data_IF_265578377998
#
_entry.id   IF_265578377998
#
_cell.length_a   1.000
_cell.length_b   1.000
_cell.length_c   1.000
_cell.angle_alpha   90.00
_cell.angle_beta   90.00
_cell.angle_gamma   90.00
#
_symmetry.space_group_name_H-M   'P 1'
#
loop_
_entity.id
_entity.type
_entity.pdbx_description
1 polymer ?
#
# COMPACT_ATOMS: atom_id res chain seq x y z
N UNK A 1 10.59 -21.06 -8.28
CA UNK A 1 8.69 -20.95 -8.08
C UNK A 1 8.70 -20.27 -7.13
N UNK A 2 8.99 -19.40 -5.77
CA UNK A 2 9.14 -18.68 -4.99
C UNK A 2 8.82 -17.29 -5.70
N UNK A 3 9.79 -16.45 -6.44
CA UNK A 3 9.62 -15.55 -6.93
C UNK A 3 8.20 -15.39 -7.81
N UNK A 4 7.56 -15.93 -8.50
CA UNK A 4 6.26 -15.93 -8.93
C UNK A 4 5.44 -15.77 -7.88
N UNK A 5 5.21 -16.40 -6.84
CA UNK A 5 4.12 -16.19 -5.87
C UNK A 5 4.48 -14.61 -5.06
N UNK A 6 5.43 -14.17 -5.22
CA UNK A 6 5.88 -12.85 -4.42
C UNK A 6 5.40 -12.06 -5.12
N UNK A 7 5.90 -11.84 -7.24
CA UNK A 7 4.99 -11.26 -7.93
C UNK A 7 3.46 -10.93 -8.23
N UNK A 8 2.86 -11.94 -7.82
CA UNK A 8 1.59 -12.17 -7.93
C UNK A 8 0.86 -11.69 -6.72
N UNK A 9 1.60 -11.69 -5.75
CA UNK A 9 1.04 -10.87 -4.26
C UNK A 9 1.59 -9.33 -4.43
N UNK A 10 2.41 -9.08 -4.77
CA UNK A 10 2.56 -7.71 -4.99
C UNK A 10 1.83 -6.96 -5.91
N UNK A 11 1.02 -8.11 -6.78
CA UNK A 11 0.25 -7.18 -8.06
C UNK A 11 -0.93 -7.15 -7.54
N UNK A 12 -1.37 -7.99 -6.44
CA UNK A 12 -2.81 -7.62 -5.90
C UNK A 12 -2.76 -7.25 -4.99
N UNK A 13 -1.47 -6.77 -3.98
CA UNK A 13 -1.81 -5.76 -3.21
C UNK A 13 -1.41 -3.92 -3.90
N UNK A 14 -1.09 -4.45 -5.14
CA UNK A 14 -1.02 -2.91 -5.74
C UNK A 14 -2.38 -2.74 -6.25
N UNK A 15 -3.48 -3.69 -7.10
CA UNK A 15 -4.30 -3.48 -7.35
C UNK A 15 -5.41 -3.05 -5.91
N UNK A 16 -5.03 -3.63 -5.35
CA UNK A 16 -6.21 -3.70 -3.62
C UNK A 16 -6.00 -2.51 -3.41
N UNK A 17 -4.51 -1.72 -3.49
CA UNK A 17 -4.57 -0.38 -2.72
C UNK A 17 -5.31 0.52 -3.60
N UNK A 18 -4.90 0.81 -5.06
CA UNK A 18 -5.50 1.44 -6.00
C UNK A 18 -6.70 1.64 -5.99
N UNK A 19 -7.72 0.22 -5.89
CA UNK A 19 -8.83 -0.01 -5.83
C UNK A 19 -9.21 0.59 -4.65
N UNK A 20 -9.03 0.61 -3.09
CA UNK A 20 -9.27 0.84 -1.76
C UNK A 20 -9.24 2.62 -2.15
N UNK A 21 -8.20 3.15 -2.67
CA UNK A 21 -7.53 4.59 -2.39
C UNK A 21 -8.96 5.18 -3.73
N UNK A 22 -9.28 4.61 -4.24
CA UNK A 22 -10.09 4.81 -5.53
C UNK A 22 -11.47 5.10 -4.82
N UNK A 23 -11.62 4.06 -4.40
CA UNK A 23 -13.12 4.07 -3.65
C UNK A 23 -13.07 5.92 -2.76
N UNK A 24 -12.37 5.55 -1.73
CA UNK A 24 -12.49 6.34 -0.42
C UNK A 24 -12.06 7.92 -1.23
N UNK A 25 -11.06 7.98 -1.99
CA UNK A 25 -11.33 9.91 -2.48
C UNK A 25 -12.40 9.92 -3.50
N UNK A 26 -12.79 8.95 -4.71
CA UNK A 26 -13.51 9.56 -5.76
C UNK A 26 -14.69 9.42 -5.59
N UNK A 27 -15.55 8.42 -4.59
CA UNK A 27 -16.48 8.33 -4.06
C UNK A 27 -17.25 9.22 -2.68
N UNK A 28 -16.66 10.22 -2.48
CA UNK A 28 -16.87 10.94 -1.54
C UNK A 28 -18.10 11.21 -1.39
N UNK A 29 -18.14 12.32 -2.39
CA UNK A 29 -19.82 12.38 -2.88
C UNK A 29 -20.95 11.29 -2.33
N UNK A 30 -20.85 10.26 -2.81
CA UNK A 30 -21.80 9.09 -2.78
C UNK A 30 -21.66 8.69 -1.41
N UNK A 31 -20.67 8.48 -0.61
CA UNK A 31 -21.09 7.75 0.86
C UNK A 31 -21.44 8.68 1.33
N UNK A 32 -21.46 9.91 1.43
CA UNK A 32 -21.19 11.04 2.17
C UNK A 32 -22.63 11.53 2.04
N UNK A 33 -23.69 11.50 1.05
CA UNK A 33 -25.02 11.73 0.51
C UNK A 33 -25.65 10.62 1.55
N UNK A 34 -25.07 9.29 1.04
CA UNK A 34 -25.72 8.31 1.63
C UNK A 34 -26.02 8.12 3.18
N UNK A 35 -25.07 8.53 3.62
CA UNK A 35 -24.33 8.43 5.13
C UNK A 35 -25.80 10.22 5.96
N UNK A 36 -25.94 10.71 5.03
CA UNK A 36 -26.33 11.73 5.30
C UNK A 36 -28.44 11.75 5.00
N UNK A 37 -28.38 11.39 3.71
CA UNK A 37 -29.78 10.99 3.28
C UNK A 37 -30.42 10.20 4.23
N UNK A 38 -29.89 8.85 4.20
CA UNK A 38 -30.18 7.34 4.73
C UNK A 38 -30.04 7.13 5.94
N UNK A 39 -29.34 8.50 7.00
CA UNK A 39 -28.78 8.00 8.65
C UNK A 39 -28.29 6.38 8.73
N UNK A 40 -27.32 5.70 7.81
CA UNK A 40 -26.93 4.70 7.88
C UNK A 40 -25.58 4.32 7.48
N UNK A 41 -24.90 3.84 8.09
CA UNK A 41 -23.22 3.70 7.50
C UNK A 41 -22.75 2.10 7.08
N UNK A 42 -24.08 1.02 6.76
CA UNK A 42 -23.61 0.10 5.93
C UNK A 42 -22.88 -0.22 4.79
N UNK A 43 -23.17 0.74 3.99
CA UNK A 43 -22.64 1.23 2.45
C UNK A 43 -20.93 1.26 2.88
N UNK A 44 -20.79 1.70 3.90
CA UNK A 44 -18.93 1.94 4.46
C UNK A 44 -18.41 0.98 4.38
N UNK A 45 -19.01 -0.30 4.69
CA UNK A 45 -18.19 -1.37 4.71
C UNK A 45 -17.76 -1.84 3.32
N UNK A 46 -18.84 -1.72 1.95
CA UNK A 46 -17.67 -1.63 0.80
C UNK A 46 -17.07 -0.68 0.46
N UNK A 47 -16.72 0.21 1.03
CA UNK A 47 -15.88 1.09 0.45
C UNK A 47 -14.80 1.04 1.27
N UNK A 48 -14.67 0.90 2.26
CA UNK A 48 -13.53 0.34 3.28
C UNK A 48 -12.80 -1.21 3.25
N UNK A 49 -13.52 -1.56 2.40
CA UNK A 49 -13.38 -3.27 2.15
C UNK A 49 -12.00 -2.94 1.72
N UNK A 50 -10.63 -4.26 1.81
CA UNK A 50 -9.61 -4.53 2.13
C UNK A 50 -9.28 -6.12 1.87
N UNK A 51 -8.50 -6.85 0.77
CA UNK A 51 -7.94 -8.19 1.40
C UNK A 51 -6.62 -7.94 1.46
N UNK A 52 -5.81 -6.89 1.67
CA UNK A 52 -4.56 -6.35 2.71
C UNK A 52 -5.00 -7.68 4.25
N UNK A 53 -6.26 -7.07 5.02
CA UNK A 53 -6.70 -8.13 6.00
C UNK A 53 -6.85 -9.75 5.94
N UNK A 54 -6.92 -10.00 5.31
CA UNK A 54 -6.49 -11.93 4.55
C UNK A 54 -5.70 -12.26 4.66
N UNK A 55 -4.34 -11.40 4.40
CA UNK A 55 -3.20 -11.86 4.07
C UNK A 55 -2.50 -12.79 5.34
N UNK A 56 -1.34 -14.24 4.81
CA UNK A 56 -1.36 -14.67 5.64
C UNK A 56 0.32 -13.87 6.15
N UNK A 57 0.65 -14.24 7.33
CA UNK A 57 1.90 -13.78 7.82
C UNK A 57 2.57 -14.26 7.11
N UNK A 58 2.64 -15.91 7.05
CA UNK A 58 3.69 -16.21 5.61
C UNK A 58 4.13 -15.49 4.33
N UNK A 59 3.03 -14.57 3.80
CA UNK A 59 3.11 -14.70 2.60
C UNK A 59 3.52 -13.07 2.62
N UNK A 60 3.64 -11.97 4.37
CA UNK A 60 4.00 -10.93 4.12
C UNK A 60 5.59 -11.06 4.76
N UNK A 61 5.91 -11.83 5.31
CA UNK A 61 7.08 -12.12 5.68
C UNK A 61 8.46 -12.05 4.47
N UNK A 62 7.84 -12.32 3.03
CA UNK A 62 8.94 -11.99 2.10
C UNK A 62 8.86 -10.71 1.76
N UNK A 63 7.80 -10.16 1.93
CA UNK A 63 8.54 -8.51 1.73
C UNK A 63 9.89 -7.72 2.61
N UNK A 64 9.96 -6.99 2.23
CA UNK A 64 10.98 -5.81 2.86
C UNK A 64 10.27 -5.13 3.87
N UNK A 65 11.06 -5.14 4.78
CA UNK A 65 11.23 -3.92 6.15
C UNK A 65 10.04 -2.52 6.04
N UNK A 66 10.50 -2.61 4.44
CA UNK A 66 9.73 -1.16 4.25
C UNK A 66 8.80 -1.20 3.38
N UNK A 67 8.93 -2.10 2.70
CA UNK A 67 7.39 -2.20 1.96
C UNK A 67 6.19 -2.77 3.34
N UNK A 68 6.60 -3.64 4.00
CA UNK A 68 5.69 -4.20 4.89
C UNK A 68 5.25 -2.86 6.09
N UNK A 69 6.27 -1.96 6.08
CA UNK A 69 5.87 -0.35 6.64
C UNK A 69 4.80 0.25 6.01
N UNK A 70 4.97 0.48 5.12
CA UNK A 70 4.48 1.48 3.78
C UNK A 70 3.06 0.75 3.64
N UNK A 71 2.81 -0.68 3.64
CA UNK A 71 2.01 -1.14 3.39
C UNK A 71 0.67 -0.96 4.63
N UNK A 72 0.94 -1.30 5.91
CA UNK A 72 0.66 -1.17 7.10
C UNK A 72 -0.11 0.63 7.28
N UNK A 73 1.27 1.28 7.43
CA UNK A 73 0.88 2.77 7.13
C UNK A 73 -0.51 3.06 6.33
N UNK A 74 -0.55 2.73 5.15
CA UNK A 74 -1.29 2.78 4.01
C UNK A 74 -3.17 2.56 4.59
N UNK A 75 -2.74 1.22 5.22
CA UNK A 75 -3.99 0.66 5.15
C UNK A 75 -4.64 0.96 6.77
N UNK A 76 -3.47 1.07 7.45
CA UNK A 76 -3.88 1.85 8.90
C UNK A 76 -5.05 3.36 9.18
N UNK A 77 -3.98 4.07 7.53
CA UNK A 77 -4.74 5.47 7.27
C UNK A 77 -6.04 5.53 6.90
N UNK A 78 -6.28 4.65 5.65
CA UNK A 78 -7.50 3.99 5.47
C UNK A 78 -8.76 3.70 6.64
N UNK A 79 -8.31 3.10 7.41
CA UNK A 79 -8.94 2.40 8.71
C UNK A 79 -9.62 3.04 9.62
N UNK A 80 -8.47 4.08 10.20
CA UNK A 80 -9.11 5.39 10.85
C UNK A 80 -9.60 6.17 10.45
N UNK A 81 -9.93 6.54 8.91
CA UNK A 81 -11.03 6.85 8.53
C UNK A 81 -12.36 6.29 8.28
N UNK A 82 -12.44 5.11 8.05
CA UNK A 82 -13.40 4.32 8.27
C UNK A 82 -13.78 4.28 9.31
N UNK A 83 -13.33 4.35 10.14
CA UNK A 83 -13.30 3.63 11.86
C UNK A 83 -14.14 5.10 12.25
N UNK A 84 -13.53 6.26 11.74
CA UNK A 84 -14.33 7.87 12.37
C UNK A 84 -15.41 7.76 11.73
N UNK A 85 -16.07 7.68 10.62
CA UNK A 85 -17.36 7.29 9.67
C UNK A 85 -18.16 6.85 10.20
N UNK A 86 -17.73 5.17 10.45
CA UNK A 86 -18.84 4.59 11.90
C UNK A 86 -19.32 4.82 12.49
N UNK A 87 -18.42 5.63 13.29
CA UNK A 87 -18.51 5.68 14.81
C UNK A 87 -18.92 7.38 15.19
N UNK A 88 -18.94 8.60 14.19
CA UNK A 88 -19.25 9.90 14.61
C UNK A 88 -20.47 10.24 14.35
N UNK A 89 -20.72 11.29 14.94
CA UNK A 89 -21.92 11.65 15.47
C UNK A 89 -21.99 13.40 14.61
N UNK A 90 -20.51 13.92 14.40
CA UNK A 90 -20.48 15.28 13.71
C UNK A 90 -20.96 15.71 12.46
N UNK A 91 -21.82 16.89 12.81
CA UNK A 91 -21.87 17.65 11.75
C UNK A 91 -21.30 17.59 10.35
N UNK A 92 -22.23 17.40 9.53
CA UNK A 92 -21.71 17.11 8.15
C UNK A 92 -20.58 18.60 7.52
N UNK A 93 -20.76 19.34 8.02
CA UNK A 93 -19.60 20.28 7.68
C UNK A 93 -18.32 19.70 8.59
N UNK A 94 -18.17 19.41 9.74
CA UNK A 94 -17.15 19.23 10.74
C UNK A 94 -16.59 17.71 9.83
N UNK A 95 -17.42 16.48 9.39
CA UNK A 95 -17.49 15.30 9.12
C UNK A 95 -16.57 15.97 7.32
N UNK A 96 -17.03 16.33 6.79
CA UNK A 96 -16.15 16.65 5.38
C UNK A 96 -14.64 17.53 5.57
N UNK A 97 -14.81 18.25 7.08
CA UNK A 97 -13.45 18.62 6.92
C UNK A 97 -12.22 17.78 7.22
N UNK A 98 -12.91 16.79 8.29
CA UNK A 98 -12.27 15.31 8.91
C UNK A 98 -11.78 14.61 7.90
N UNK A 99 -13.09 14.49 6.65
CA UNK A 99 -12.25 13.21 5.54
C UNK A 99 -11.21 14.28 5.03
N UNK A 100 -11.29 15.44 4.45
CA UNK A 100 -10.21 16.27 3.91
C UNK A 100 -9.10 16.12 4.43
N UNK A 101 -8.94 16.25 6.06
CA UNK A 101 -8.02 16.31 6.49
C UNK A 101 -7.36 14.73 6.32
N UNK A 102 -8.11 13.58 6.45
CA UNK A 102 -7.42 11.92 6.07
C UNK A 102 -7.21 11.71 4.99
N UNK A 103 -8.00 12.31 3.62
CA UNK A 103 -7.29 12.16 2.26
C UNK A 103 -6.17 12.60 2.15
N UNK A 104 -5.36 13.79 2.65
CA UNK A 104 -4.53 14.37 2.26
C UNK A 104 -3.14 13.01 2.75
N UNK A 105 -3.98 12.44 3.99
CA UNK A 105 -2.69 11.86 4.77
C UNK A 105 -2.64 10.23 4.22
N UNK A 106 -3.73 9.79 3.29
CA UNK A 106 -4.11 8.48 3.26
C UNK A 106 -3.66 8.90 1.43
N UNK A 107 -3.61 9.39 1.04
CA UNK A 107 -2.77 10.33 -0.77
C UNK A 107 -1.24 9.97 -0.24
N UNK A 108 -0.77 10.90 0.73
CA UNK A 108 0.63 10.32 1.02
C UNK A 108 1.23 8.65 1.15
N UNK A 109 0.33 8.66 2.38
CA UNK A 109 0.68 6.80 2.26
C UNK A 109 0.54 5.89 0.97
N UNK A 110 -0.40 6.41 0.59
CA UNK A 110 -0.48 5.51 -0.85
C UNK A 110 0.76 5.93 -1.79
N UNK A 111 1.12 7.09 -2.30
CA UNK A 111 1.87 7.34 -3.21
C UNK A 111 3.75 6.74 -2.38
N UNK A 112 3.50 7.13 -1.42
CA UNK A 112 4.69 6.33 -0.09
C UNK A 112 4.93 4.75 -0.72
N UNK A 113 3.82 4.03 -0.31
CA UNK A 113 3.50 2.66 -0.90
C UNK A 113 3.91 2.25 -2.28
N UNK A 114 3.31 2.98 -3.08
CA UNK A 114 3.38 3.04 -4.75
C UNK A 114 4.63 3.06 -4.95
N UNK A 115 5.92 3.99 -4.73
CA UNK A 115 6.98 4.22 -4.58
C UNK A 115 7.78 2.69 -4.29
N UNK A 116 7.42 2.33 -2.91
CA UNK A 116 8.26 1.36 -2.37
C UNK A 116 8.09 -0.03 -3.37
N UNK A 117 6.51 -0.05 -3.63
CA UNK A 117 6.66 -1.30 -4.70
C UNK A 117 6.91 -1.16 -5.79
N UNK A 118 7.13 0.05 -6.18
CA UNK A 118 7.84 -0.11 -8.07
C UNK A 118 9.47 0.09 -7.64
N UNK A 119 10.18 0.20 -6.49
CA UNK A 119 11.44 -0.33 -6.63
C UNK A 119 11.47 -1.53 -6.46
N UNK A 120 10.60 -2.36 -5.47
CA UNK A 120 11.00 -3.30 -5.54
C UNK A 120 10.84 -4.54 -7.02
N UNK A 121 10.35 -3.81 -7.85
CA UNK A 121 9.71 -4.67 -8.92
C UNK A 121 10.49 -4.29 -10.45
N UNK A 122 11.95 -2.86 -10.37
CA UNK A 122 12.82 -2.27 -10.45
C UNK A 122 14.19 -3.03 -10.72
N UNK A 123 14.36 -4.82 -9.26
CA UNK A 123 15.81 -4.57 -9.53
C UNK A 123 15.74 -5.90 -10.53
N UNK A 124 16.78 -5.86 -11.44
CA UNK A 124 17.12 -6.71 -12.43
C UNK A 124 19.12 -6.52 -12.07
N UNK A 125 19.53 -7.92 -11.37
CA UNK A 125 20.83 -8.21 -11.30
C UNK A 125 21.72 -7.49 -10.67
N UNK A 126 22.11 -7.90 -9.58
CA UNK A 126 23.46 -7.71 -8.90
C UNK A 126 24.09 -9.15 -9.20
N UNK A 127 25.13 -8.31 -10.32
CA UNK A 127 26.15 -9.03 -11.17
C UNK A 127 27.22 -9.32 -9.65
N UNK A 128 27.70 -10.33 -9.17
CA UNK A 128 28.51 -10.91 -8.53
C UNK A 128 29.53 -10.28 -8.88
N UNK A 129 30.82 -9.68 -8.34
CA UNK A 129 32.29 -9.76 -8.86
C UNK A 129 32.99 -10.72 -8.92
N UNK A 130 33.25 -10.84 -10.49
CA UNK A 130 34.06 -11.94 -10.78
C UNK A 130 35.80 -11.73 -9.91
N UNK A 131 35.31 -12.77 -8.99
CA UNK A 131 37.16 -13.16 -8.30
C UNK A 131 37.77 -13.39 -9.25
N UNK A 132 38.68 -13.03 -10.19
CA UNK A 132 39.29 -13.81 -11.42
C UNK A 132 40.62 -12.98 -11.85
N UNK A 133 41.07 -11.74 -10.99
CA UNK A 133 41.92 -11.43 -11.06
C UNK A 133 43.56 -11.60 -10.10
N UNK A 134 43.61 -12.43 -10.68
CA UNK A 134 44.98 -13.36 -9.34
C UNK A 134 46.24 -12.72 -9.97
N UNK A 135 47.10 -12.43 -8.98
CA UNK A 135 48.46 -11.28 -9.04
C UNK A 135 49.48 -11.50 -11.04
N UNK A 136 49.73 -10.85 -11.11
CA UNK A 136 50.30 -10.71 -12.68
C UNK A 136 51.94 -11.73 -12.37
N UNK A 137 51.98 -12.39 -13.24
CA UNK A 137 53.47 -13.28 -13.50
C UNK A 137 54.01 -12.53 -13.63
N UNK A 138 55.65 -12.58 -13.49
CA UNK A 138 56.47 -11.64 -14.40
C UNK A 138 57.10 -12.40 -15.01
N UNK A 139 56.96 -12.56 -16.21
CA UNK A 139 57.93 -13.32 -17.33
C UNK A 139 59.34 -12.96 -17.35
N UNK A 140 60.06 -13.67 -16.74
CA UNK A 140 61.73 -13.39 -17.08
C UNK A 140 61.79 -14.03 -18.53
N UNK A 141 62.68 -13.72 -19.24
CA UNK A 141 63.27 -14.08 -20.74
C UNK A 141 64.63 -14.10 -20.46
N UNK A 142 65.39 -15.22 -20.36
CA UNK A 142 66.72 -15.53 -20.51
C UNK A 142 66.94 -14.55 -22.16
#
# INVERSE_FOLDING_TARGET
MKNNTIEKISLLIKLDCEALYNRIIFRKEDYLRTMVLKRTREHLKQVFRSRYYDLKLDELKEFSSEIIYSMENFYKEAEELGWYLFHTEDMPATIEEKINYHFKIIERAYEALKVSLNNSNSDPEVQEPNESDGPPVIKQTS
#
